data_IF_459961086991
#
_entry.id   IF_459961086991
#
_cell.length_a   1.000
_cell.length_b   1.000
_cell.length_c   1.000
_cell.angle_alpha   90.00
_cell.angle_beta   90.00
_cell.angle_gamma   90.00
#
_symmetry.space_group_name_H-M   'P 1'
#
loop_
_entity.id
_entity.type
_entity.pdbx_description
1 polymer ?
#
# COMPACT_ATOMS: atom_id res chain seq x y z
N UNK A 1 9.79 -32.21 -6.65
CA UNK A 1 10.13 -31.82 -8.03
C UNK A 1 9.24 -31.30 -8.62
N UNK A 2 9.57 -30.28 -9.67
CA UNK A 2 8.62 -29.26 -10.72
C UNK A 2 8.13 -30.01 -11.42
N UNK A 3 6.45 -29.23 -11.35
CA UNK A 3 5.88 -29.79 -12.62
C UNK A 3 6.09 -29.87 -14.34
N UNK A 4 5.57 -30.31 -15.20
CA UNK A 4 5.88 -30.57 -16.21
C UNK A 4 6.85 -31.34 -17.38
N UNK A 5 7.03 -31.86 -18.45
CA UNK A 5 7.89 -32.64 -19.01
C UNK A 5 9.31 -32.71 -19.07
N UNK A 6 9.69 -31.46 -18.58
CA UNK A 6 11.48 -31.12 -18.22
C UNK A 6 11.38 -30.54 -16.66
N UNK A 7 10.71 -31.10 -16.08
CA UNK A 7 10.39 -31.06 -14.56
C UNK A 7 10.81 -29.79 -14.10
N UNK A 8 10.70 -28.51 -15.07
CA UNK A 8 10.98 -26.92 -14.81
C UNK A 8 9.78 -26.10 -14.04
N UNK A 9 8.58 -26.72 -13.37
CA UNK A 9 7.55 -25.96 -12.86
C UNK A 9 8.38 -25.54 -11.48
N UNK A 10 7.24 -25.07 -10.90
CA UNK A 10 7.67 -24.62 -9.41
C UNK A 10 6.54 -25.67 -8.14
N UNK A 11 7.08 -26.37 -7.54
CA UNK A 11 7.35 -27.31 -6.85
C UNK A 11 6.41 -26.27 -5.44
N UNK A 12 6.92 -25.29 -4.89
CA UNK A 12 6.29 -24.83 -3.52
C UNK A 12 4.92 -24.15 -4.14
N UNK A 13 4.02 -23.91 -3.34
CA UNK A 13 2.67 -23.02 -3.71
C UNK A 13 3.61 -21.15 -4.29
N UNK A 14 2.63 -20.38 -4.39
CA UNK A 14 3.50 -19.24 -4.56
C UNK A 14 3.01 -18.96 -3.02
N UNK A 15 2.80 -17.79 -2.24
CA UNK A 15 1.99 -17.23 -1.05
C UNK A 15 1.68 -16.05 -1.72
N UNK A 16 0.17 -15.71 -2.06
CA UNK A 16 0.23 -15.13 -2.11
C UNK A 16 0.42 -13.49 -1.30
N UNK A 17 1.01 -12.48 -1.94
CA UNK A 17 1.24 -11.30 -1.44
C UNK A 17 0.13 -10.94 -0.57
N UNK A 18 0.29 -9.52 0.41
CA UNK A 18 0.04 -8.83 1.11
C UNK A 18 -1.81 -9.22 1.08
N UNK A 19 -2.30 -10.08 1.73
CA UNK A 19 -3.61 -9.90 1.85
C UNK A 19 -4.77 -8.88 1.66
N UNK A 20 -5.38 -7.49 1.33
CA UNK A 20 -5.79 -7.00 1.64
C UNK A 20 -7.05 -6.99 2.62
N UNK A 21 -6.13 -5.99 3.22
CA UNK A 21 -7.27 -5.93 4.87
C UNK A 21 -8.49 -5.18 4.27
N UNK A 22 -9.55 -5.83 4.50
CA UNK A 22 -11.32 -5.65 3.92
C UNK A 22 -11.45 -5.53 2.35
N UNK A 23 -11.07 -5.71 1.96
CA UNK A 23 -11.12 -5.92 -0.03
C UNK A 23 -10.55 -4.97 -0.44
N UNK A 24 -9.66 -3.95 -0.21
CA UNK A 24 -9.25 -2.53 -0.42
C UNK A 24 -8.74 -2.80 -1.91
N UNK A 25 -9.00 -1.60 -2.51
CA UNK A 25 -8.32 -1.45 -3.72
C UNK A 25 -6.90 -2.04 -3.67
N UNK A 26 -6.12 -2.32 -5.05
CA UNK A 26 -4.43 -1.82 -5.26
C UNK A 26 -4.39 -0.34 -4.84
N UNK A 27 -3.59 0.25 -3.84
CA UNK A 27 -3.39 2.05 -3.49
C UNK A 27 -4.46 1.95 -2.63
N UNK A 28 -4.85 1.26 -2.15
CA UNK A 28 -5.88 1.72 -1.15
C UNK A 28 -5.41 2.07 0.55
N UNK A 29 -3.86 2.15 0.55
CA UNK A 29 -3.51 2.60 1.40
C UNK A 29 -3.25 3.81 1.60
N UNK A 30 -3.47 4.64 2.73
CA UNK A 30 -3.83 6.18 3.12
C UNK A 30 -2.16 6.74 3.26
N UNK A 31 -1.22 6.87 2.25
CA UNK A 31 0.12 6.87 2.76
C UNK A 31 0.12 8.83 3.03
N UNK A 32 -0.93 8.97 3.11
CA UNK A 32 -0.91 10.60 3.73
C UNK A 32 -1.00 10.37 4.84
N UNK A 33 -1.98 9.65 5.56
CA UNK A 33 -1.59 9.49 7.10
C UNK A 33 -0.15 9.79 7.97
N UNK A 34 -0.62 10.22 9.08
CA UNK A 34 0.84 10.70 9.71
C UNK A 34 1.66 9.79 11.04
N UNK A 35 2.66 9.90 10.82
CA UNK A 35 2.81 8.18 11.78
C UNK A 35 3.81 8.59 12.67
N UNK A 36 3.81 8.26 13.91
CA UNK A 36 4.60 8.43 15.24
C UNK A 36 6.45 8.09 14.32
N UNK A 37 6.62 7.17 13.31
CA UNK A 37 7.65 6.68 12.87
C UNK A 37 8.06 7.56 11.67
N UNK A 38 7.21 8.44 11.21
CA UNK A 38 7.86 9.04 10.15
C UNK A 38 8.92 10.37 10.61
N UNK A 39 9.97 10.74 9.30
CA UNK A 39 10.92 11.54 9.47
C UNK A 39 10.07 13.20 10.22
N UNK A 40 11.00 14.48 10.40
CA UNK A 40 10.25 15.00 10.41
C UNK A 40 9.94 16.35 9.18
N UNK A 41 10.75 15.86 8.09
CA UNK A 41 10.50 16.20 6.90
C UNK A 41 9.08 15.37 6.22
N UNK A 42 8.74 14.56 6.35
CA UNK A 42 7.61 13.23 6.30
C UNK A 42 6.53 14.15 6.79
N UNK A 43 6.57 13.97 8.03
CA UNK A 43 5.37 14.46 8.53
C UNK A 43 5.24 15.63 8.62
N UNK A 44 6.05 16.90 7.59
CA UNK A 44 5.59 18.20 7.46
C UNK A 44 4.88 18.16 5.98
N UNK A 45 5.75 17.20 5.04
CA UNK A 45 4.51 17.20 4.27
C UNK A 45 3.62 16.78 4.17
N UNK A 46 3.06 15.57 5.12
CA UNK A 46 1.82 14.66 4.86
C UNK A 46 0.97 15.93 5.78
N UNK A 47 1.23 16.47 6.71
CA UNK A 47 0.06 17.33 7.61
C UNK A 47 0.30 18.47 6.29
N UNK A 48 0.79 19.25 5.63
CA UNK A 48 0.36 20.14 4.69
C UNK A 48 -0.64 19.63 3.34
N UNK A 49 -0.59 18.43 2.93
CA UNK A 49 -0.83 17.50 2.12
C UNK A 49 -2.65 17.42 2.45
N UNK A 50 -2.76 17.26 3.69
CA UNK A 50 -4.45 17.13 4.64
C UNK A 50 -4.73 18.44 4.94
N UNK A 51 -4.11 19.44 4.82
CA UNK A 51 -5.15 20.79 4.90
C UNK A 51 -5.68 21.24 4.12
N UNK A 52 -5.33 20.82 2.22
CA UNK A 52 -6.17 21.30 1.24
C UNK A 52 -7.05 20.02 1.32
N UNK A 53 -7.37 19.00 1.55
CA UNK A 53 -7.95 17.60 1.23
C UNK A 53 -9.31 18.53 1.99
N UNK A 54 -9.60 19.10 3.36
CA UNK A 54 -10.69 19.73 3.87
C UNK A 54 -10.82 21.66 3.70
N UNK A 55 -10.30 21.84 2.79
CA UNK A 55 -10.88 22.95 2.51
C UNK A 55 -12.40 23.14 1.69
N UNK A 56 -13.52 23.96 2.29
CA UNK A 56 -14.56 24.51 1.64
C UNK A 56 -14.30 24.19 0.31
N UNK A 57 -14.93 23.63 -0.77
CA UNK A 57 -15.19 24.18 -1.87
C UNK A 57 -16.11 25.38 -2.14
N UNK A 58 -15.61 26.15 -2.50
CA UNK A 58 -15.97 27.51 -2.81
C UNK A 58 -17.32 27.52 -4.06
N UNK A 59 -17.51 26.51 -4.79
CA UNK A 59 -18.66 26.36 -5.66
C UNK A 59 -19.72 25.73 -5.36
#
# INVERSE_FOLDING_TARGET
EGLGSSRSGRADPVMAGSVKLNNLGVGAEVPGEVTPEDDIYEQYKKRMMLGYRYRPNPL
#
